data_IF_000218413336
#
_entry.id   IF_000218413336
#
_cell.length_a   1.000
_cell.length_b   1.000
_cell.length_c   1.000
_cell.angle_alpha   90.00
_cell.angle_beta   90.00
_cell.angle_gamma   90.00
#
_symmetry.space_group_name_H-M   'P 1'
#
loop_
_entity.id
_entity.type
_entity.pdbx_description
1 polymer ?
#
# COMPACT_ATOMS: atom_id res chain seq x y z
N UNK A 1 30.96 16.63 -38.37
CA UNK A 1 30.02 17.40 -37.50
C UNK A 1 30.38 16.30 -36.18
N UNK A 2 31.34 16.80 -35.12
CA UNK A 2 31.80 15.78 -34.10
C UNK A 2 30.37 15.73 -32.55
N UNK A 3 29.97 14.99 -32.19
CA UNK A 3 29.40 15.13 -31.20
C UNK A 3 30.43 14.58 -29.91
N UNK A 4 30.67 15.64 -28.80
CA UNK A 4 31.38 15.53 -28.00
C UNK A 4 30.22 15.57 -27.17
N UNK A 5 30.74 14.26 -26.24
CA UNK A 5 30.52 13.53 -24.72
C UNK A 5 30.98 14.93 -23.66
N UNK A 6 29.65 14.60 -23.06
CA UNK A 6 30.01 15.61 -21.70
C UNK A 6 29.32 14.75 -20.67
N UNK A 7 30.34 13.67 -20.36
CA UNK A 7 30.34 13.04 -18.84
C UNK A 7 30.02 14.12 -17.50
N UNK A 8 29.02 13.13 -16.89
CA UNK A 8 28.86 12.99 -15.37
C UNK A 8 29.76 14.11 -14.78
N UNK A 9 29.39 15.25 -13.71
CA UNK A 9 29.84 15.31 -12.74
C UNK A 9 28.99 15.74 -11.43
N UNK A 10 28.72 14.97 -10.87
CA UNK A 10 27.79 14.66 -9.78
C UNK A 10 28.49 14.15 -8.75
N UNK A 11 28.75 15.61 -7.64
CA UNK A 11 29.53 15.96 -6.74
C UNK A 11 28.73 15.25 -5.90
N UNK A 12 29.66 14.24 -5.21
CA UNK A 12 29.63 13.36 -3.56
C UNK A 12 29.54 14.31 -2.75
N UNK A 13 28.62 14.15 -2.22
CA UNK A 13 29.20 15.19 -0.55
C UNK A 13 28.72 13.62 0.30
N UNK A 14 30.07 13.54 1.10
CA UNK A 14 29.70 12.26 2.02
C UNK A 14 29.13 13.54 3.09
N UNK A 15 28.30 12.41 3.95
CA UNK A 15 27.35 12.68 5.28
C UNK A 15 27.45 11.91 6.16
N UNK A 16 28.85 12.10 6.71
CA UNK A 16 29.63 11.70 8.32
C UNK A 16 28.03 10.90 8.99
N UNK A 17 28.46 9.62 9.25
CA UNK A 17 28.06 9.09 10.88
C UNK A 17 28.58 9.54 11.76
N UNK A 18 28.04 9.85 13.16
CA UNK A 18 27.64 8.56 14.19
C UNK A 18 26.59 8.75 14.91
N UNK A 19 25.27 7.62 15.02
CA UNK A 19 24.87 7.64 16.29
C UNK A 19 24.32 6.48 16.44
N UNK A 20 25.22 5.78 17.65
CA UNK A 20 24.76 4.95 18.39
C UNK A 20 22.93 4.91 18.99
N UNK A 21 22.23 3.64 19.39
CA UNK A 21 21.94 3.84 20.21
C UNK A 21 20.82 2.35 20.22
N UNK A 22 21.74 1.30 21.40
CA UNK A 22 20.89 -0.05 21.80
C UNK A 22 19.76 -0.60 21.18
N UNK A 23 19.73 -1.65 20.63
CA UNK A 23 18.54 -2.88 20.44
C UNK A 23 18.08 -3.57 22.23
N UNK A 24 17.22 -3.26 22.81
CA UNK A 24 16.67 -4.46 23.44
C UNK A 24 16.17 -5.57 22.61
N UNK A 25 16.83 -7.10 23.52
CA UNK A 25 16.35 -8.51 22.13
C UNK A 25 14.87 -8.63 22.68
N UNK A 26 14.88 -9.32 21.32
CA UNK A 26 13.55 -9.90 20.48
C UNK A 26 13.70 -11.26 22.11
N UNK A 27 12.36 -11.53 22.83
CA UNK A 27 11.67 -12.61 23.43
C UNK A 27 10.10 -12.14 24.16
N UNK A 28 8.99 -12.37 24.21
CA UNK A 28 8.59 -13.89 24.10
C UNK A 28 7.51 -13.68 22.86
N UNK A 29 7.37 -15.05 22.15
CA UNK A 29 6.26 -16.43 21.90
C UNK A 29 5.19 -16.36 23.65
N UNK A 30 4.14 -15.95 23.57
CA UNK A 30 3.02 -16.75 24.74
C UNK A 30 2.25 -17.50 23.82
N UNK A 31 1.95 -18.60 23.45
CA UNK A 31 1.08 -19.62 23.76
C UNK A 31 -0.31 -19.55 24.58
N UNK A 32 -1.25 -19.43 23.84
CA UNK A 32 -2.55 -19.86 24.93
C UNK A 32 -2.86 -20.81 23.92
N UNK A 33 -3.32 -22.48 25.13
CA UNK A 33 -3.97 -23.46 24.17
C UNK A 33 -4.88 -23.47 24.95
N UNK A 34 -6.15 -24.05 24.38
CA UNK A 34 -7.08 -25.00 25.12
C UNK A 34 -8.48 -23.89 25.67
N UNK A 35 -9.55 -24.50 24.82
CA UNK A 35 -10.71 -25.12 25.15
C UNK A 35 -12.13 -25.26 24.91
N UNK A 36 -12.41 -26.48 24.65
CA UNK A 36 -13.56 -26.49 24.09
C UNK A 36 -14.54 -26.12 25.25
N UNK A 37 -15.95 -25.90 24.84
CA UNK A 37 -17.46 -26.17 25.37
C UNK A 37 -18.02 -25.99 24.73
N UNK A 38 -19.25 -27.06 23.59
CA UNK A 38 -20.57 -26.47 23.77
C UNK A 38 -21.16 -27.39 25.17
N UNK A 39 -22.59 -27.14 25.40
CA UNK A 39 -23.38 -27.47 24.83
C UNK A 39 -24.86 -26.59 24.60
N UNK A 40 -25.85 -26.82 24.25
CA UNK A 40 -27.35 -26.39 24.24
C UNK A 40 -27.61 -26.13 25.47
N UNK A 41 -28.95 -25.35 25.96
CA UNK A 41 -29.94 -25.53 26.35
C UNK A 41 -30.71 -24.58 26.03
N UNK A 42 -32.27 -25.63 25.81
CA UNK A 42 -32.89 -24.95 25.42
C UNK A 42 -34.11 -23.99 26.67
N UNK A 43 -34.95 -22.55 26.34
CA UNK A 43 -35.63 -22.00 27.10
C UNK A 43 -36.63 -21.64 26.11
N UNK A 44 -38.08 -21.99 25.29
CA UNK A 44 -38.92 -21.26 24.86
C UNK A 44 -39.82 -20.84 25.59
N UNK A 45 -39.99 -19.17 25.61
CA UNK A 45 -41.13 -18.92 25.73
C UNK A 45 -41.70 -17.58 24.78
N UNK A 46 -42.67 -18.14 24.15
CA UNK A 46 -43.44 -16.91 23.01
C UNK A 46 -44.30 -16.25 24.14
N UNK A 47 -44.24 -14.99 23.51
CA UNK A 47 -45.16 -13.84 23.71
C UNK A 47 -45.81 -13.08 22.69
N UNK A 48 -47.12 -13.22 22.12
CA UNK A 48 -47.95 -12.85 20.89
C UNK A 48 -47.52 -10.95 20.49
N UNK A 49 -47.08 -10.70 19.53
CA UNK A 49 -47.17 -9.23 19.40
C UNK A 49 -47.34 -9.40 17.71
N UNK A 50 -48.44 -8.63 17.00
CA UNK A 50 -48.95 -8.24 15.99
C UNK A 50 -47.63 -8.01 14.62
N UNK A 51 -47.77 -8.68 13.58
CA UNK A 51 -47.86 -8.43 11.98
C UNK A 51 -47.28 -6.79 11.63
N UNK A 52 -45.85 -6.64 11.20
CA UNK A 52 -45.74 -5.63 10.30
C UNK A 52 -44.51 -6.40 9.86
N UNK A 53 -45.35 -6.88 8.25
CA UNK A 53 -43.87 -7.52 7.43
C UNK A 53 -43.40 -6.65 6.79
N UNK A 54 -42.18 -6.02 7.10
CA UNK A 54 -41.41 -5.14 6.85
C UNK A 54 -40.37 -5.90 5.44
N UNK A 55 -41.12 -5.93 4.38
CA UNK A 55 -39.50 -6.46 3.05
C UNK A 55 -38.73 -5.69 4.08
N UNK A 56 -37.57 -6.02 3.11
CA UNK A 56 -36.80 -5.30 3.46
C UNK A 56 -36.13 -4.52 2.28
N UNK A 57 -36.38 -2.89 3.06
CA UNK A 57 -36.03 -2.00 2.04
C UNK A 57 -34.57 -2.25 1.37
N UNK A 58 -34.74 -2.48 0.53
CA UNK A 58 -33.18 -2.15 -0.54
C UNK A 58 -32.95 -1.00 -0.70
N UNK A 59 -32.67 -0.39 0.83
CA UNK A 59 -31.45 0.47 0.65
C UNK A 59 -30.34 0.45 -0.41
N UNK A 60 -30.73 0.87 -1.67
CA UNK A 60 -29.62 0.67 -2.03
C UNK A 60 -28.16 1.59 -1.36
N UNK A 61 -27.69 1.15 -0.88
CA UNK A 61 -26.59 2.31 -0.34
C UNK A 61 -26.05 3.11 -0.76
N UNK A 62 -25.96 4.41 -1.12
CA UNK A 62 -25.49 5.16 -1.27
C UNK A 62 -23.85 5.36 -0.88
N UNK A 63 -23.57 4.89 0.41
CA UNK A 63 -22.38 3.93 0.91
C UNK A 63 -21.45 3.27 -0.12
N UNK A 64 -22.14 2.62 -0.84
CA UNK A 64 -21.43 1.77 -1.97
C UNK A 64 -20.07 3.08 -2.79
N UNK A 65 -20.96 3.97 -3.39
CA UNK A 65 -20.07 4.73 -4.10
C UNK A 65 -18.72 5.43 -3.62
N UNK A 66 -18.74 5.50 -2.29
CA UNK A 66 -17.11 5.98 -1.60
C UNK A 66 -16.40 5.07 -1.99
N UNK A 67 -16.77 3.62 -0.98
CA UNK A 67 -15.62 2.75 -0.71
C UNK A 67 -15.15 2.54 -2.54
N UNK A 68 -15.92 2.48 -3.52
CA UNK A 68 -15.49 2.28 -4.89
C UNK A 68 -14.65 3.16 -5.37
N UNK A 69 -15.06 4.58 -5.54
CA UNK A 69 -14.03 5.09 -5.59
C UNK A 69 -12.89 5.34 -5.18
N UNK A 70 -12.83 5.21 -3.91
CA UNK A 70 -11.62 5.22 -2.96
C UNK A 70 -11.12 3.85 -3.60
N UNK A 71 -11.45 3.02 -3.56
CA UNK A 71 -10.42 1.79 -3.95
C UNK A 71 -9.63 2.27 -5.46
N UNK A 72 -10.74 2.30 -6.57
CA UNK A 72 -10.13 2.90 -7.86
C UNK A 72 -9.04 4.23 -7.79
N UNK A 73 -9.29 4.90 -6.30
CA UNK A 73 -8.53 5.57 -6.33
C UNK A 73 -6.63 5.04 -6.35
N UNK A 74 -6.89 3.93 -5.37
CA UNK A 74 -5.87 3.15 -4.61
C UNK A 74 -5.35 2.60 -6.01
N UNK A 75 -6.00 1.87 -6.24
CA UNK A 75 -5.24 0.77 -7.34
C UNK A 75 -5.00 1.83 -8.56
N UNK A 76 -5.34 2.83 -9.06
CA UNK A 76 -4.67 3.67 -9.99
C UNK A 76 -3.27 4.29 -9.25
N UNK A 77 -3.29 5.12 -7.93
CA UNK A 77 -2.27 5.46 -7.48
C UNK A 77 -0.93 4.46 -7.80
N UNK A 78 -1.31 2.77 -7.22
CA UNK A 78 -0.06 1.77 -7.75
C UNK A 78 -0.17 1.17 -8.98
N UNK A 79 -1.30 1.50 -9.90
CA UNK A 79 -0.94 1.25 -11.40
C UNK A 79 -0.38 2.27 -12.00
N UNK A 80 -0.38 3.64 -11.69
CA UNK A 80 0.32 4.81 -12.73
C UNK A 80 1.81 4.71 -12.04
N UNK A 81 2.02 4.68 -10.45
CA UNK A 81 3.73 4.65 -10.41
C UNK A 81 4.63 3.33 -10.24
N UNK A 82 5.48 3.44 -10.01
CA UNK A 82 6.30 1.93 -10.13
C UNK A 82 6.34 1.56 -8.46
N UNK A 83 6.53 2.43 -7.51
CA UNK A 83 6.55 2.17 -6.70
C UNK A 83 5.74 3.17 -5.74
N UNK A 84 4.92 2.77 -4.47
CA UNK A 84 4.25 3.24 -3.97
C UNK A 84 4.72 2.83 -2.16
N UNK A 85 4.44 4.19 -1.36
CA UNK A 85 4.43 3.97 0.46
C UNK A 85 3.47 4.10 0.79
N UNK A 86 2.47 3.72 1.47
CA UNK A 86 1.52 4.61 2.44
C UNK A 86 1.68 4.55 3.80
N UNK A 87 1.87 5.46 4.19
CA UNK A 87 2.90 5.74 5.56
C UNK A 87 2.35 6.61 6.72
N UNK A 88 2.45 6.76 7.65
CA UNK A 88 2.16 8.01 8.78
C UNK A 88 3.32 8.49 8.87
N UNK A 89 3.33 10.34 9.32
CA UNK A 89 4.31 11.09 9.49
C UNK A 89 4.90 10.85 10.62
N UNK A 90 4.30 10.18 12.17
CA UNK A 90 4.76 9.81 13.33
C UNK A 90 5.30 8.48 13.60
N UNK A 91 5.19 7.88 12.67
CA UNK A 91 5.83 6.34 12.40
C UNK A 91 7.32 6.25 12.08
N UNK A 92 8.25 5.20 13.20
CA UNK A 92 9.71 5.37 12.55
C UNK A 92 10.06 4.55 11.53
N UNK A 93 9.34 3.50 11.36
CA UNK A 93 9.26 2.16 10.06
C UNK A 93 8.72 2.60 9.09
N UNK A 94 8.14 3.74 9.31
CA UNK A 94 7.76 4.50 7.76
C UNK A 94 8.95 5.09 6.94
N UNK A 95 9.54 5.71 8.12
CA UNK A 95 10.88 6.78 8.32
C UNK A 95 12.33 5.85 7.41
N UNK A 96 12.17 4.97 8.19
CA UNK A 96 12.73 3.93 7.66
C UNK A 96 13.08 3.53 6.18
N UNK A 97 11.76 2.83 5.74
CA UNK A 97 11.47 2.23 4.64
C UNK A 97 11.61 3.66 4.07
N UNK A 98 11.60 4.85 3.89
CA UNK A 98 11.75 5.97 2.97
C UNK A 98 13.40 6.18 2.60
N UNK A 99 13.85 5.99 3.70
CA UNK A 99 15.43 6.39 3.90
C UNK A 99 16.00 5.11 3.23
N UNK A 100 15.49 4.14 3.14
CA UNK A 100 15.81 2.84 2.63
C UNK A 100 16.02 3.00 0.67
N UNK A 101 14.75 3.68 0.13
CA UNK A 101 14.60 3.42 -1.28
C UNK A 101 15.20 4.80 -1.22
N UNK A 102 15.37 6.01 -0.45
CA UNK A 102 16.36 7.45 -0.63
C UNK A 102 17.73 6.69 -0.83
N UNK A 103 18.21 5.78 -0.03
CA UNK A 103 19.83 4.65 -0.08
C UNK A 103 19.65 4.16 -1.80
N UNK A 104 18.72 3.92 -2.12
CA UNK A 104 18.89 3.19 -2.99
C UNK A 104 18.78 4.13 -4.52
N UNK A 105 18.58 5.06 -4.23
CA UNK A 105 18.36 6.22 -5.85
C UNK A 105 17.09 6.21 -6.30
N UNK A 106 16.02 5.75 -5.34
CA UNK A 106 14.62 5.54 -6.13
C UNK A 106 13.70 6.68 -5.37
N UNK A 107 13.08 7.48 -5.92
CA UNK A 107 12.10 8.38 -5.11
C UNK A 107 10.57 7.63 -5.44
N UNK A 108 9.46 7.11 -4.30
CA UNK A 108 8.68 6.47 -4.75
C UNK A 108 8.01 7.61 -4.06
N UNK A 109 6.21 7.04 -4.87
CA UNK A 109 5.37 7.94 -4.27
C UNK A 109 5.08 7.75 -2.82
N UNK A 110 5.02 9.15 -1.86
CA UNK A 110 4.68 8.37 -0.51
C UNK A 110 3.08 8.79 -0.09
N UNK A 111 2.31 8.21 0.13
CA UNK A 111 1.10 8.20 0.83
C UNK A 111 0.64 8.51 2.04
N UNK A 112 0.81 9.90 2.72
CA UNK A 112 0.56 9.65 4.25
C UNK A 112 -0.77 9.81 4.90
N UNK A 113 -1.43 8.84 5.42
CA UNK A 113 -2.65 8.49 5.50
C UNK A 113 -3.58 9.54 6.38
N UNK A 114 -2.30 9.62 7.83
CA UNK A 114 -2.70 11.06 8.58
C UNK A 114 -2.99 12.27 7.95
N UNK A 115 -2.78 12.60 6.86
CA UNK A 115 -2.73 13.96 6.33
C UNK A 115 -3.98 13.68 5.10
N UNK A 116 -4.19 12.84 4.89
CA UNK A 116 -5.85 12.58 4.69
C UNK A 116 -6.67 12.68 5.21
N UNK A 117 -6.69 13.17 6.53
CA UNK A 117 -7.84 13.88 7.89
C UNK A 117 -8.90 12.67 7.44
N UNK A 118 -10.03 12.88 7.33
CA UNK A 118 -11.52 12.22 7.02
C UNK A 118 -11.58 10.58 6.42
N UNK A 119 -10.26 10.63 5.27
CA UNK A 119 -9.95 9.50 4.48
C UNK A 119 -8.72 8.95 4.53
N UNK A 120 -8.04 8.92 5.38
CA UNK A 120 -6.93 8.44 6.03
C UNK A 120 -7.13 6.90 6.69
N UNK A 121 -8.31 6.72 7.44
CA UNK A 121 -8.61 5.73 8.22
C UNK A 121 -9.30 4.39 7.56
N UNK A 122 -10.34 5.38 5.31
CA UNK A 122 -10.98 4.93 5.01
C UNK A 122 -10.05 4.29 4.30
N UNK A 123 -8.99 4.77 3.78
CA UNK A 123 -7.78 3.88 2.62
C UNK A 123 -7.07 3.29 3.66
N UNK A 124 -6.87 3.01 5.17
CA UNK A 124 -6.10 1.99 5.82
C UNK A 124 -7.02 1.14 5.74
N UNK A 125 -8.21 1.11 5.98
CA UNK A 125 -9.04 0.06 5.98
C UNK A 125 -9.46 -0.88 4.33
N UNK A 126 -9.42 0.33 3.71
CA UNK A 126 -8.99 -0.76 2.14
C UNK A 126 -8.02 -1.10 2.33
N UNK A 127 -6.70 -0.75 2.56
CA UNK A 127 -5.67 -1.62 2.46
C UNK A 127 -5.52 -2.93 2.93
N UNK A 128 -6.13 -3.03 4.09
CA UNK A 128 -6.37 -3.74 4.84
C UNK A 128 -6.95 -5.18 3.95
N UNK A 129 -8.35 -4.77 3.54
CA UNK A 129 -8.97 -5.64 2.49
C UNK A 129 -8.69 -5.90 1.44
N UNK A 130 -7.56 -4.96 0.99
CA UNK A 130 -7.03 -5.52 -0.50
C UNK A 130 -5.84 -6.36 -0.30
N UNK A 131 -4.78 -5.81 0.46
CA UNK A 131 -3.76 -6.79 1.11
C UNK A 131 -3.63 -7.78 2.73
N UNK A 132 -4.88 -7.32 3.18
CA UNK A 132 -4.71 -8.52 4.45
C UNK A 132 -3.42 -7.34 5.64
N UNK A 133 -3.46 -6.45 5.43
CA UNK A 133 -2.56 -5.43 6.01
C UNK A 133 -2.83 -4.95 6.88
N UNK A 134 -3.40 -4.38 8.09
CA UNK A 134 -3.40 -3.24 8.53
C UNK A 134 -2.35 -2.25 8.65
N UNK A 135 -1.26 -2.30 8.88
CA UNK A 135 -0.05 -2.05 9.91
C UNK A 135 0.71 -1.07 8.80
N UNK A 136 1.02 0.10 8.79
CA UNK A 136 2.05 0.98 7.95
C UNK A 136 3.36 0.72 8.10
N UNK A 137 4.31 0.71 7.80
CA UNK A 137 4.16 0.99 6.21
C UNK A 137 3.74 -0.18 5.60
N UNK A 138 3.24 0.46 4.23
CA UNK A 138 2.04 -0.64 3.57
C UNK A 138 2.98 -0.14 2.23
N UNK A 139 4.22 -1.20 1.73
CA UNK A 139 4.90 -1.18 0.36
C UNK A 139 4.15 -1.88 -0.90
N UNK A 140 3.99 -0.94 -2.11
CA UNK A 140 3.91 -1.27 -3.37
C UNK A 140 4.64 -1.14 -4.74
N UNK A 141 4.85 -2.24 -4.90
CA UNK A 141 6.04 -2.18 -6.58
C UNK A 141 5.41 -2.77 -7.29
N UNK A 142 5.49 -1.87 -8.85
CA UNK A 142 4.46 -2.78 -10.07
C UNK A 142 3.57 -3.51 -10.14
N UNK A 143 2.86 -2.27 -9.24
CA UNK A 143 1.34 -2.97 -8.77
C UNK A 143 1.15 -4.16 -7.65
N UNK A 144 2.39 -4.57 -7.34
CA UNK A 144 2.04 -5.87 -6.20
C UNK A 144 2.70 -5.63 -5.26
N UNK A 145 1.33 -5.98 -4.26
CA UNK A 145 2.00 -5.23 -2.48
C UNK A 145 3.20 -6.49 -2.00
N UNK A 146 4.17 -5.61 -1.58
CA UNK A 146 5.34 -6.42 -1.05
C UNK A 146 5.27 -6.73 0.27
N UNK A 147 4.35 -5.82 1.04
CA UNK A 147 4.27 -5.99 2.77
C UNK A 147 4.85 -4.71 3.66
N UNK A 148 5.58 -4.94 4.86
CA UNK A 148 5.54 -4.22 5.45
C UNK A 148 7.23 -3.56 5.13
N UNK A 149 7.67 -2.95 6.68
CA UNK A 149 9.34 -2.50 6.78
C UNK A 149 9.95 -3.96 6.84
N UNK A 150 9.69 -4.87 7.46
CA UNK A 150 10.16 -5.89 7.89
C UNK A 150 10.74 -6.52 6.72
N UNK A 151 9.35 -7.07 5.45
CA UNK A 151 9.75 -7.47 4.53
C UNK A 151 10.16 -6.48 3.20
N UNK A 152 10.07 -5.23 3.25
CA UNK A 152 11.09 -4.31 2.45
C UNK A 152 12.43 -5.11 2.67
N UNK A 153 12.94 -4.77 3.74
CA UNK A 153 14.32 -5.25 4.20
C UNK A 153 14.94 -6.59 3.82
N UNK A 154 14.22 -7.53 4.27
CA UNK A 154 14.42 -8.90 3.94
C UNK A 154 14.55 -9.13 2.66
N UNK A 155 13.72 -8.61 1.65
CA UNK A 155 13.89 -8.22 -0.01
C UNK A 155 15.27 -7.61 -0.56
N UNK A 156 15.88 -6.35 0.64
CA UNK A 156 16.94 -5.58 0.32
C UNK A 156 18.17 -6.59 0.36
N UNK A 157 18.07 -7.42 1.24
CA UNK A 157 19.00 -8.16 2.25
C UNK A 157 19.16 -9.14 1.06
N UNK A 158 17.87 -10.12 0.31
CA UNK A 158 18.29 -11.19 -0.38
C UNK A 158 18.85 -10.53 -1.95
N UNK A 159 18.52 -9.64 -2.25
CA UNK A 159 19.14 -8.30 -3.49
C UNK A 159 17.64 -8.14 -4.71
N UNK A 160 16.71 -9.10 -4.33
CA UNK A 160 15.72 -9.06 -5.15
C UNK A 160 14.82 -7.85 -5.25
N UNK A 161 14.74 -7.17 -4.22
CA UNK A 161 13.92 -5.78 -4.30
C UNK A 161 14.64 -4.57 -5.36
N UNK A 162 15.65 -4.53 -5.92
CA UNK A 162 16.19 -3.71 -6.56
C UNK A 162 15.89 -3.81 -8.14
N UNK A 163 15.58 -5.77 -7.99
CA UNK A 163 15.56 -6.11 -9.40
C UNK A 163 14.19 -5.70 -9.71
N UNK A 164 12.90 -5.77 -8.54
CA UNK A 164 11.23 -6.01 -9.00
C UNK A 164 11.32 -4.04 -9.55
N UNK A 165 12.12 -3.38 -8.62
CA UNK A 165 11.78 -2.13 -8.76
C UNK A 165 12.68 -1.40 -10.26
N UNK A 166 13.49 -2.21 -10.74
CA UNK A 166 14.35 -2.07 -12.25
C UNK A 166 13.02 -2.32 -13.13
N UNK A 167 12.96 -3.16 -13.00
CA UNK A 167 11.06 -3.87 -13.75
C UNK A 167 9.99 -3.30 -13.59
N UNK A 168 9.60 -2.82 -12.34
CA UNK A 168 8.58 -1.70 -12.51
C UNK A 168 8.85 -0.63 -13.26
N UNK A 169 9.57 0.44 -12.90
CA UNK A 169 10.09 1.53 -13.16
C UNK A 169 10.22 1.06 -15.06
N UNK A 170 10.89 0.20 -15.71
CA UNK A 170 10.84 -0.07 -17.12
C UNK A 170 9.54 -0.05 -17.72
N UNK A 171 8.39 -0.73 -16.94
CA UNK A 171 6.88 -1.05 -17.28
C UNK A 171 6.08 0.46 -17.67
N UNK A 172 6.47 1.04 -16.23
CA UNK A 172 5.39 2.42 -16.00
C UNK A 172 6.44 3.22 -17.43
N UNK A 173 7.52 3.13 -17.54
CA UNK A 173 8.19 4.14 -18.91
C UNK A 173 7.30 3.35 -20.02
N UNK A 174 7.17 1.99 -20.38
CA UNK A 174 6.15 1.70 -21.42
C UNK A 174 5.06 2.59 -21.62
N UNK A 175 3.78 2.20 -20.53
CA UNK A 175 2.78 2.55 -19.94
C UNK A 175 2.56 4.16 -21.09
N UNK A 176 3.95 5.02 -20.75
CA UNK A 176 3.25 6.38 -21.29
C UNK A 176 3.27 6.52 -22.70
N UNK A 177 3.67 5.72 -23.61
CA UNK A 177 4.17 5.93 -24.85
C UNK A 177 2.63 4.87 -25.77
N UNK A 178 1.73 4.14 -25.18
CA UNK A 178 1.08 3.85 -25.52
C UNK A 178 -0.35 4.23 -25.63
N UNK A 179 -0.24 5.46 -24.54
CA UNK A 179 -1.73 6.45 -25.17
C UNK A 179 -1.32 7.67 -25.81
N UNK A 180 -0.23 7.78 -26.34
CA UNK A 180 0.33 8.69 -27.56
C UNK A 180 -0.45 8.41 -29.09
N UNK A 181 -0.72 6.72 -28.97
CA UNK A 181 -0.54 6.42 -30.07
C UNK A 181 -1.93 5.56 -30.41
N UNK A 182 -2.87 6.39 -30.11
CA UNK A 182 -4.14 5.96 -30.17
C UNK A 182 -5.25 6.38 -30.37
N UNK A 183 -4.94 7.99 -30.74
CA UNK A 183 -5.71 8.81 -31.22
C UNK A 183 -5.68 9.17 -32.73
N UNK A 184 -6.14 8.24 -34.07
CA UNK A 184 -5.71 7.90 -35.05
C UNK A 184 -7.35 7.26 -35.60
N UNK A 185 -8.44 7.47 -34.75
CA UNK A 185 -10.05 7.24 -35.73
C UNK A 185 -9.93 8.74 -36.28
N UNK A 186 -9.56 7.90 -37.43
CA UNK A 186 -9.78 8.95 -38.83
C UNK A 186 -10.67 8.85 -39.47
N UNK A 187 -11.47 10.33 -39.07
CA UNK A 187 -12.69 10.97 -40.30
C UNK A 187 -12.08 11.04 -41.42
N UNK A 188 -12.00 10.03 -42.60
CA UNK A 188 -11.85 10.40 -43.66
C UNK A 188 -13.05 9.41 -44.61
N UNK A 189 -14.40 9.64 -45.23
CA UNK A 189 -14.73 8.61 -46.05
C UNK A 189 -16.22 9.77 -45.45
#
# INVERSE_FOLDING_TARGET
>A
MAITSHLAKLRYVPVDRPGSFSHPPCTEFLHIQSSRASPATSLSLGINGSTKKCKPMLVRSMASSFGSRLEESVKKSVASNPVVVYSKTWCSYSSEVKSLFKKLGVEPLVIELDELGPQGPQVQKLLERLTGQHTVPNVFIGGKHIGGCTDTVKLHRKGELQSLMSEAIAKSNKKRIDEDFSSDDGYWG
#
